data_IF_058897520401
#
_entry.id   IF_058897520401
#
_cell.length_a   1.000
_cell.length_b   1.000
_cell.length_c   1.000
_cell.angle_alpha   90.00
_cell.angle_beta   90.00
_cell.angle_gamma   90.00
#
_symmetry.space_group_name_H-M   'P 1'
#
loop_
_entity.id
_entity.type
_entity.pdbx_description
1 polymer ?
#
# COMPACT_ATOMS: atom_id res chain seq x y z
N UNK A 1 -32.26 17.61 75.79
CA UNK A 1 -31.03 15.98 75.81
C UNK A 1 -32.03 15.18 75.22
N UNK A 2 -31.87 14.26 73.64
CA UNK A 2 -31.40 14.17 72.69
C UNK A 2 -31.69 13.77 71.62
N UNK A 3 -31.53 13.77 70.42
CA UNK A 3 -32.49 13.28 69.06
C UNK A 3 -31.48 12.14 68.77
N UNK A 4 -32.34 11.60 68.84
CA UNK A 4 -32.07 10.17 67.76
C UNK A 4 -32.68 9.77 66.63
N UNK A 5 -32.52 10.05 65.00
CA UNK A 5 -31.67 9.66 63.89
C UNK A 5 -33.06 8.58 63.42
N UNK A 6 -33.92 9.10 63.01
CA UNK A 6 -34.41 8.41 61.38
C UNK A 6 -33.55 9.07 60.75
N UNK A 7 -33.36 7.94 59.89
CA UNK A 7 -32.55 7.71 58.07
C UNK A 7 -31.16 7.61 58.49
N UNK A 8 -30.78 6.18 58.80
CA UNK A 8 -29.78 5.66 58.12
C UNK A 8 -29.43 4.39 58.23
N UNK A 9 -30.47 4.12 57.32
CA UNK A 9 -30.17 2.23 56.95
C UNK A 9 -30.89 2.68 55.25
N UNK A 10 -31.49 3.09 54.70
CA UNK A 10 -31.84 3.30 53.19
C UNK A 10 -30.25 3.14 52.27
N UNK A 11 -29.70 4.46 52.54
CA UNK A 11 -28.59 4.91 51.97
C UNK A 11 -27.20 4.28 51.94
N UNK A 12 -27.47 3.36 52.99
CA UNK A 12 -25.68 2.74 52.71
C UNK A 12 -26.40 1.27 52.28
N UNK A 13 -27.52 0.55 52.01
CA UNK A 13 -27.43 -0.64 51.52
C UNK A 13 -27.15 0.07 49.63
N UNK A 14 -28.16 0.80 49.80
CA UNK A 14 -27.83 1.73 47.91
C UNK A 14 -26.50 1.46 47.79
N UNK A 15 -25.77 2.32 48.59
CA UNK A 15 -24.39 2.92 48.28
C UNK A 15 -23.53 1.42 48.15
N UNK A 16 -23.34 0.33 48.83
CA UNK A 16 -23.03 -0.43 48.89
C UNK A 16 -23.17 -1.80 47.66
N UNK A 17 -24.78 -1.56 47.22
CA UNK A 17 -25.12 -2.16 45.86
C UNK A 17 -24.32 -1.43 44.63
N UNK A 18 -24.54 -0.28 45.02
CA UNK A 18 -23.68 0.32 43.67
C UNK A 18 -22.22 0.30 43.62
N UNK A 19 -21.41 -0.03 44.49
CA UNK A 19 -20.03 0.22 44.79
C UNK A 19 -19.43 -1.11 44.04
N UNK A 20 -20.50 -2.40 44.90
CA UNK A 20 -20.23 -3.82 44.23
C UNK A 20 -20.20 -4.09 43.06
N UNK A 21 -21.37 -3.24 42.06
CA UNK A 21 -21.85 -3.52 40.48
C UNK A 21 -20.49 -2.90 40.23
N UNK A 22 -19.88 -1.25 40.66
CA UNK A 22 -18.69 -0.79 40.13
C UNK A 22 -17.99 -1.80 39.87
N UNK A 23 -17.15 -2.28 41.06
CA UNK A 23 -16.09 -3.54 41.49
C UNK A 23 -16.19 -4.70 40.88
N UNK A 24 -17.25 -5.11 40.48
CA UNK A 24 -17.68 -6.32 39.09
C UNK A 24 -17.27 -5.78 37.85
N UNK A 25 -17.38 -4.44 37.76
CA UNK A 25 -16.97 -4.17 35.63
C UNK A 25 -15.94 -3.75 35.67
N UNK A 26 -15.07 -3.19 36.77
CA UNK A 26 -13.81 -3.49 36.87
C UNK A 26 -12.79 -4.54 37.33
N UNK A 27 -13.37 -5.55 37.83
CA UNK A 27 -12.71 -6.86 37.81
C UNK A 27 -13.02 -8.29 36.60
N UNK A 28 -13.49 -7.47 35.25
CA UNK A 28 -13.56 -8.28 34.23
C UNK A 28 -12.55 -8.07 33.46
N UNK A 29 -11.33 -9.41 34.24
CA UNK A 29 -9.85 -9.53 33.61
C UNK A 29 -10.58 -9.87 32.46
N UNK A 30 -10.11 -10.10 30.94
CA UNK A 30 -10.57 -10.70 29.95
C UNK A 30 -9.73 -12.19 30.35
N UNK A 31 -10.62 -12.84 30.59
CA UNK A 31 -10.07 -14.75 31.33
C UNK A 31 -9.89 -15.48 29.99
N UNK A 32 -9.56 -14.38 28.80
CA UNK A 32 -9.55 -15.32 27.98
C UNK A 32 -8.40 -14.74 26.35
N UNK A 33 -8.01 -15.79 25.51
CA UNK A 33 -7.47 -14.98 24.67
C UNK A 33 -7.61 -13.87 23.72
N UNK A 34 -7.00 -12.47 24.11
CA UNK A 34 -7.47 -11.43 22.73
C UNK A 34 -6.42 -11.55 21.43
N UNK A 35 -7.38 -10.47 20.44
CA UNK A 35 -6.30 -10.79 19.34
C UNK A 35 -6.75 -9.44 18.57
N UNK A 36 -5.41 -9.14 18.05
CA UNK A 36 -5.26 -7.52 17.46
C UNK A 36 -4.89 -7.99 15.89
N UNK A 37 -4.96 -7.28 15.24
CA UNK A 37 -4.70 -7.33 13.37
C UNK A 37 -4.28 -6.18 13.03
N UNK A 38 -3.22 -5.25 13.34
CA UNK A 38 -2.46 -4.14 13.37
C UNK A 38 -3.15 -3.66 11.69
N UNK A 39 -2.56 -4.19 10.68
CA UNK A 39 -2.98 -4.59 9.18
C UNK A 39 -4.23 -5.49 8.49
N UNK A 40 -5.35 -4.59 8.66
CA UNK A 40 -6.46 -5.86 8.10
C UNK A 40 -6.32 -5.42 6.86
N UNK A 41 -5.98 -4.17 6.19
CA UNK A 41 -6.29 -4.44 4.42
C UNK A 41 -4.63 -4.24 3.90
N UNK A 42 -4.07 -4.83 3.19
CA UNK A 42 -2.57 -5.03 2.92
C UNK A 42 -3.11 -4.89 1.14
N UNK A 43 -2.32 -3.93 0.61
CA UNK A 43 -1.63 -3.80 -0.84
C UNK A 43 -0.76 -4.21 -1.05
N UNK A 44 -0.48 -4.95 -2.18
CA UNK A 44 0.46 -5.73 -2.71
C UNK A 44 0.56 -5.52 -4.40
N UNK A 45 1.89 -5.89 -4.75
CA UNK A 45 2.39 -6.12 -6.32
C UNK A 45 2.79 -7.15 -6.12
N UNK A 46 2.53 -8.03 -7.93
CA UNK A 46 3.19 -9.01 -8.01
C UNK A 46 5.15 -8.88 -7.89
N UNK A 47 5.23 -10.00 -7.36
CA UNK A 47 5.88 -10.79 -6.66
C UNK A 47 6.91 -9.98 -5.36
N UNK A 48 6.16 -9.01 -4.69
CA UNK A 48 6.49 -8.56 -3.38
C UNK A 48 5.91 -9.23 -2.25
N UNK A 49 6.93 -9.54 -0.76
CA UNK A 49 7.01 -10.09 -0.12
C UNK A 49 6.56 -9.52 0.64
N UNK A 50 4.77 -9.94 1.46
CA UNK A 50 3.85 -9.65 2.10
C UNK A 50 4.16 -10.02 4.05
N UNK A 51 4.03 -9.24 5.30
CA UNK A 51 3.86 -9.89 6.41
C UNK A 51 2.19 -9.43 6.68
N UNK A 52 1.90 -10.55 6.93
CA UNK A 52 0.68 -11.14 7.77
C UNK A 52 0.63 -10.97 9.26
N UNK A 53 0.48 -9.77 9.55
CA UNK A 53 1.20 -9.33 11.64
C UNK A 53 0.09 -9.81 12.23
N UNK A 54 -0.04 -10.31 13.63
CA UNK A 54 -0.99 -10.26 14.63
C UNK A 54 -0.07 -10.40 15.83
N UNK A 55 -0.93 -9.49 16.77
CA UNK A 55 -0.86 -9.62 18.09
C UNK A 55 -1.58 -9.88 19.03
N UNK A 56 -1.41 -10.93 19.89
CA UNK A 56 -2.31 -11.22 20.62
C UNK A 56 -1.88 -11.61 22.24
N UNK A 57 -2.58 -11.52 23.27
CA UNK A 57 -2.31 -12.41 24.72
C UNK A 57 -3.18 -13.26 24.91
N UNK A 58 -2.27 -13.89 25.35
CA UNK A 58 -2.73 -15.25 26.25
C UNK A 58 -1.78 -15.78 27.37
N UNK A 59 -2.64 -16.11 28.49
CA UNK A 59 -1.46 -16.43 29.37
C UNK A 59 -1.24 -18.02 29.70
N UNK A 60 -1.27 -19.13 28.55
CA UNK A 60 -1.18 -20.49 28.24
C UNK A 60 -0.30 -20.30 26.65
N UNK A 61 -0.80 -21.74 26.47
CA UNK A 61 0.09 -22.06 25.38
C UNK A 61 -0.54 -21.26 24.22
N UNK A 62 -0.38 -20.70 23.42
CA UNK A 62 -0.84 -20.32 21.78
C UNK A 62 -1.11 -21.29 20.67
N UNK A 63 -2.07 -21.83 19.65
CA UNK A 63 -1.60 -21.88 18.59
C UNK A 63 -2.38 -20.87 17.88
N UNK A 64 -2.02 -20.56 17.02
CA UNK A 64 -2.10 -19.25 15.85
C UNK A 64 -1.82 -20.67 14.18
N UNK A 65 -3.35 -20.24 13.95
CA UNK A 65 -3.84 -21.13 12.34
C UNK A 65 -4.26 -19.90 11.61
N UNK A 66 -3.62 -20.12 10.24
CA UNK A 66 -3.88 -19.20 9.17
C UNK A 66 -4.38 -19.68 7.80
N UNK A 67 -5.68 -19.89 7.26
CA UNK A 67 -6.16 -20.00 6.03
C UNK A 67 -6.13 -19.07 5.53
N UNK A 68 -6.17 -19.09 3.86
CA UNK A 68 -6.35 -18.44 2.59
C UNK A 68 -7.86 -18.94 2.23
N UNK A 69 -8.42 -17.84 2.06
CA UNK A 69 -9.91 -17.70 1.36
C UNK A 69 -9.61 -17.00 0.28
N UNK A 70 -9.97 -17.74 -1.14
CA UNK A 70 -10.46 -17.48 -2.62
C UNK A 70 -11.18 -17.72 -3.12
N UNK A 71 -11.53 -17.19 -4.54
CA UNK A 71 -12.63 -17.63 -5.10
C UNK A 71 -12.29 -19.07 -5.65
N UNK A 72 -11.21 -19.78 -5.99
CA UNK A 72 -10.57 -20.94 -5.90
C UNK A 72 -11.00 -22.05 -4.53
N UNK A 73 -11.47 -21.68 -3.11
CA UNK A 73 -11.34 -22.11 -2.43
C UNK A 73 -10.48 -21.88 -0.87
N UNK A 74 -10.65 -22.42 0.29
CA UNK A 74 -10.36 -22.30 1.49
C UNK A 74 -9.06 -23.66 1.49
N UNK A 75 -7.63 -22.97 1.84
CA UNK A 75 -6.73 -23.52 2.14
C UNK A 75 -5.96 -23.24 3.62
N UNK A 76 -5.22 -24.19 4.21
CA UNK A 76 -4.70 -24.31 5.71
C UNK A 76 -3.12 -23.80 4.92
N UNK A 77 -2.73 -22.69 5.67
CA UNK A 77 -1.44 -22.12 5.15
C UNK A 77 -0.25 -22.86 6.30
N UNK A 78 -0.71 -22.29 7.45
CA UNK A 78 -0.22 -23.20 8.70
C UNK A 78 -0.82 -23.07 10.04
N UNK A 79 -0.49 -24.12 10.60
CA UNK A 79 -0.26 -24.18 12.30
C UNK A 79 0.85 -24.03 12.81
N UNK A 80 1.15 -23.19 13.92
CA UNK A 80 2.04 -22.42 14.88
C UNK A 80 1.37 -22.57 16.65
N UNK A 81 2.56 -23.17 17.31
CA UNK A 81 2.01 -23.13 18.27
C UNK A 81 3.43 -22.74 19.35
N UNK A 82 2.98 -21.83 20.28
CA UNK A 82 4.23 -21.45 21.35
C UNK A 82 4.48 -23.16 22.13
N UNK A 83 5.90 -22.97 21.69
CA UNK A 83 6.96 -23.86 22.60
C UNK A 83 7.34 -24.88 21.21
N UNK A 84 7.52 -24.35 20.14
CA UNK A 84 8.59 -24.93 19.19
C UNK A 84 7.39 -26.00 18.12
N UNK A 85 6.13 -25.91 17.98
CA UNK A 85 5.80 -26.41 17.14
C UNK A 85 5.19 -26.13 15.58
N UNK A 86 5.79 -26.13 14.57
CA UNK A 86 5.26 -25.28 13.11
C UNK A 86 4.86 -26.63 12.09
N UNK A 87 3.77 -26.36 12.04
CA UNK A 87 2.96 -27.12 10.70
C UNK A 87 3.10 -26.53 9.47
N UNK A 88 3.68 -25.93 7.92
CA UNK A 88 2.96 -25.04 6.96
C UNK A 88 2.66 -26.56 5.96
N UNK A 89 1.61 -26.12 5.46
CA UNK A 89 1.27 -26.88 4.35
C UNK A 89 2.03 -26.91 2.92
N UNK A 90 1.65 -28.31 2.21
CA UNK A 90 2.26 -28.69 1.41
C UNK A 90 2.47 -27.62 0.26
N UNK A 91 1.21 -26.96 -0.19
CA UNK A 91 1.02 -26.04 -0.77
C UNK A 91 1.92 -24.42 -0.56
N UNK A 92 2.19 -23.89 0.38
CA UNK A 92 2.69 -23.05 1.60
C UNK A 92 4.33 -23.02 1.53
N UNK A 93 5.25 -24.46 1.56
CA UNK A 93 6.22 -24.81 2.26
C UNK A 93 7.29 -23.60 2.10
N UNK A 94 7.39 -23.55 0.80
CA UNK A 94 8.43 -22.59 0.29
C UNK A 94 8.33 -21.10 0.33
N UNK A 95 6.67 -21.15 0.43
CA UNK A 95 6.53 -19.93 0.23
C UNK A 95 6.37 -18.59 1.59
N UNK A 96 6.27 -19.35 2.73
CA UNK A 96 5.79 -18.85 4.36
C UNK A 96 7.24 -18.87 4.86
N UNK A 97 7.56 -17.85 5.83
CA UNK A 97 7.99 -18.29 6.86
C UNK A 97 7.50 -17.54 7.78
N UNK A 98 7.43 -18.35 9.22
CA UNK A 98 6.39 -18.02 10.24
C UNK A 98 7.59 -17.26 11.61
N UNK A 99 6.97 -16.58 12.17
CA UNK A 99 7.32 -15.64 13.05
C UNK A 99 7.15 -16.02 14.28
N UNK A 100 7.83 -15.60 15.81
CA UNK A 100 8.25 -16.90 17.07
C UNK A 100 6.23 -15.93 17.47
N UNK A 101 5.56 -14.94 17.20
CA UNK A 101 3.99 -14.82 17.42
C UNK A 101 3.12 -15.10 16.85
N UNK A 102 3.54 -16.09 15.87
CA UNK A 102 2.30 -16.97 15.04
C UNK A 102 2.58 -15.91 13.68
N UNK A 103 2.62 -14.55 13.76
CA UNK A 103 2.59 -14.11 12.59
C UNK A 103 3.54 -14.68 11.67
N UNK A 104 3.31 -14.68 10.30
CA UNK A 104 3.42 -15.01 8.53
C UNK A 104 4.02 -13.99 7.92
N UNK A 105 4.90 -14.45 6.82
CA UNK A 105 5.19 -13.74 5.71
C UNK A 105 5.28 -14.42 4.52
N UNK A 106 4.14 -14.35 4.07
CA UNK A 106 3.92 -14.91 2.02
C UNK A 106 4.71 -14.19 1.62
N UNK A 107 5.92 -15.28 0.51
CA UNK A 107 6.83 -15.05 -0.22
C UNK A 107 6.38 -14.78 -1.76
N UNK A 108 7.01 -13.61 -2.07
CA UNK A 108 6.69 -13.36 -3.83
C UNK A 108 5.37 -13.62 -4.44
N UNK A 109 4.45 -12.70 -3.55
CA UNK A 109 2.88 -12.87 -3.87
C UNK A 109 2.53 -12.79 -5.83
N UNK A 110 1.26 -13.74 -5.65
CA UNK A 110 0.77 -13.46 -7.23
C UNK A 110 -0.78 -12.69 -7.46
N UNK A 111 -1.18 -13.16 -8.52
CA UNK A 111 -3.07 -12.60 -8.55
C UNK A 111 -3.44 -13.83 -7.87
N UNK A 112 -3.46 -14.73 -7.70
CA UNK A 112 -3.99 -16.02 -7.20
C UNK A 112 -4.13 -16.03 -5.48
N UNK A 113 -2.85 -15.08 -4.80
CA UNK A 113 -2.81 -15.13 -3.21
C UNK A 113 -3.47 -13.81 -3.26
N UNK A 114 -4.62 -12.92 -3.86
CA UNK A 114 -5.38 -12.11 -3.34
C UNK A 114 -6.91 -13.17 -2.85
N UNK A 115 -7.06 -12.39 -1.91
CA UNK A 115 -8.20 -12.87 -1.29
C UNK A 115 -8.02 -12.54 0.56
N UNK A 116 -9.01 -13.80 1.29
CA UNK A 116 -9.18 -12.95 2.73
C UNK A 116 -7.99 -14.32 3.76
N UNK A 117 -7.48 -13.92 4.45
CA UNK A 117 -6.92 -14.70 5.08
C UNK A 117 -6.98 -14.46 6.54
N UNK A 118 -7.60 -15.71 7.31
CA UNK A 118 -8.15 -16.02 8.51
C UNK A 118 -6.92 -16.18 9.10
N UNK A 119 -7.04 -15.53 10.40
CA UNK A 119 -6.39 -16.05 11.84
C UNK A 119 -7.36 -16.60 12.63
N UNK A 120 -6.75 -17.68 13.38
CA UNK A 120 -7.56 -18.13 14.61
C UNK A 120 -6.42 -17.94 16.13
N UNK A 121 -6.53 -17.78 16.54
CA UNK A 121 -5.91 -17.69 18.09
C UNK A 121 -6.57 -18.55 19.19
N UNK A 122 -6.06 -19.96 19.45
CA UNK A 122 -6.48 -20.69 19.98
C UNK A 122 -5.91 -21.00 21.89
N UNK A 123 -6.39 -20.50 23.09
CA UNK A 123 -5.55 -20.43 23.87
C UNK A 123 -5.80 -22.08 24.19
N UNK A 124 -5.09 -22.61 24.88
CA UNK A 124 -5.09 -24.21 25.46
C UNK A 124 -6.49 -24.63 26.58
N UNK A 125 -7.09 -23.89 27.06
CA UNK A 125 -8.16 -24.18 27.93
C UNK A 125 -9.43 -23.65 26.65
N UNK A 126 -8.99 -23.46 25.66
CA UNK A 126 -10.32 -23.24 24.23
C UNK A 126 -10.84 -22.56 23.95
N UNK A 127 -10.42 -21.35 24.42
CA UNK A 127 -11.14 -20.08 24.26
C UNK A 127 -9.97 -19.28 22.66
N UNK A 128 -10.84 -19.02 22.11
CA UNK A 128 -10.79 -18.50 20.53
C UNK A 128 -10.98 -17.22 19.96
N UNK A 129 -10.18 -16.80 19.23
CA UNK A 129 -10.26 -15.57 19.13
C UNK A 129 -9.93 -15.69 17.47
N UNK A 130 -10.34 -14.46 16.59
CA UNK A 130 -10.38 -14.35 15.19
C UNK A 130 -10.07 -13.16 14.54
N UNK A 131 -9.56 -13.09 13.59
CA UNK A 131 -8.64 -12.16 12.81
C UNK A 131 -8.93 -12.37 11.50
N UNK A 132 -9.48 -11.25 10.77
CA UNK A 132 -9.05 -11.34 9.29
C UNK A 132 -8.52 -10.26 8.38
N UNK A 133 -7.44 -10.69 7.55
CA UNK A 133 -6.36 -9.95 6.72
C UNK A 133 -7.18 -9.53 5.40
N UNK A 134 -7.43 -8.72 4.82
CA UNK A 134 -7.73 -8.71 3.53
C UNK A 134 -6.31 -8.62 2.40
N UNK A 135 -6.08 -8.98 1.55
CA UNK A 135 -4.80 -8.96 0.67
C UNK A 135 -5.55 -8.78 -1.28
N UNK A 136 -4.61 -7.34 -1.18
CA UNK A 136 -5.22 -6.84 -2.49
C UNK A 136 -4.14 -7.03 -3.77
N UNK A 137 -3.91 -7.15 -4.56
CA UNK A 137 -2.85 -7.74 -5.59
C UNK A 137 -2.99 -7.18 -6.79
N UNK A 138 -1.73 -5.98 -6.89
CA UNK A 138 -1.65 -5.39 -8.46
C UNK A 138 -0.55 -5.88 -9.20
N UNK A 139 -0.63 -6.07 -10.37
CA UNK A 139 -0.24 -6.04 -11.49
C UNK A 139 0.69 -4.67 -11.63
N UNK A 140 1.88 -4.87 -11.65
CA UNK A 140 2.58 -3.31 -11.92
C UNK A 140 3.42 -3.79 -13.66
N UNK A 141 1.97 -2.90 -14.58
CA UNK A 141 2.64 -3.30 -15.69
C UNK A 141 3.34 -2.07 -16.11
N UNK A 142 4.66 -2.67 -16.19
CA UNK A 142 5.84 -1.46 -16.30
C UNK A 142 6.21 -1.56 -18.41
N UNK A 143 5.32 -2.42 -18.89
CA UNK A 143 5.00 -1.93 -20.52
C UNK A 143 5.02 -0.98 -21.01
N UNK A 144 3.85 -0.56 -19.98
CA UNK A 144 2.83 1.08 -20.52
C UNK A 144 4.06 2.02 -20.33
N UNK A 145 4.79 1.97 -18.62
CA UNK A 145 5.47 3.41 -18.66
C UNK A 145 7.09 3.62 -19.46
N UNK A 146 7.04 2.71 -20.15
CA UNK A 146 8.64 2.34 -20.79
C UNK A 146 8.01 2.99 -21.93
N UNK A 147 7.07 2.35 -22.57
CA UNK A 147 6.27 2.57 -23.93
C UNK A 147 6.31 4.20 -23.87
N UNK A 148 5.62 4.96 -22.78
CA UNK A 148 5.51 6.06 -22.37
C UNK A 148 6.98 7.30 -22.60
N UNK A 149 7.77 6.54 -22.25
CA UNK A 149 8.76 7.24 -21.51
C UNK A 149 9.70 6.74 -23.47
N UNK A 150 9.39 5.60 -24.19
CA UNK A 150 10.28 6.00 -25.18
C UNK A 150 9.24 6.50 -26.23
N UNK A 151 8.48 7.03 -26.40
CA UNK A 151 7.22 7.76 -27.18
C UNK A 151 7.67 8.89 -26.65
N UNK A 152 8.02 9.36 -25.28
CA UNK A 152 8.27 11.06 -25.33
C UNK A 152 9.21 11.50 -25.66
N UNK A 153 10.76 10.75 -26.01
CA UNK A 153 11.81 10.78 -26.26
C UNK A 153 11.97 10.67 -27.49
N UNK A 154 10.86 9.92 -28.69
CA UNK A 154 10.78 10.18 -29.95
C UNK A 154 10.15 11.53 -30.11
N UNK A 155 9.20 11.76 -29.37
CA UNK A 155 8.80 13.23 -29.61
C UNK A 155 9.56 14.02 -29.52
N UNK A 156 10.75 14.35 -28.48
CA UNK A 156 11.42 15.30 -28.31
C UNK A 156 12.67 14.95 -29.31
N UNK A 157 12.95 14.19 -30.26
CA UNK A 157 13.88 14.44 -31.36
C UNK A 157 13.21 14.82 -32.20
N UNK A 158 11.97 13.94 -32.80
CA UNK A 158 11.37 14.87 -33.41
C UNK A 158 10.98 16.22 -33.72
N UNK A 159 10.94 16.84 -32.23
CA UNK A 159 10.29 18.38 -32.06
C UNK A 159 11.86 19.08 -32.54
N UNK A 160 13.13 18.40 -32.03
CA UNK A 160 14.21 19.12 -32.33
C UNK A 160 15.01 19.14 -33.70
N UNK A 161 14.60 18.12 -34.44
CA UNK A 161 14.76 17.98 -36.16
C UNK A 161 13.98 19.04 -36.50
N UNK A 162 12.41 19.80 -36.12
CA UNK A 162 11.93 20.55 -36.75
C UNK A 162 12.81 21.78 -36.12
N UNK A 163 12.93 22.09 -35.46
CA UNK A 163 13.36 23.17 -34.76
C UNK A 163 14.79 23.48 -35.41
N UNK A 164 15.21 22.51 -35.75
CA UNK A 164 16.83 22.97 -36.67
C UNK A 164 16.37 23.26 -37.89
N UNK A 165 15.20 22.37 -38.46
CA UNK A 165 15.01 22.30 -39.82
C UNK A 165 14.51 23.59 -40.10
N UNK A 166 13.71 24.57 -39.35
CA UNK A 166 13.10 25.70 -39.12
C UNK A 166 14.32 26.51 -39.30
N UNK A 167 15.41 26.36 -38.09
CA UNK A 167 16.11 27.59 -38.23
C UNK A 167 16.81 27.86 -39.26
N UNK A 168 17.58 26.38 -40.30
CA UNK A 168 18.09 26.39 -41.28
C UNK A 168 17.48 27.17 -42.58
N UNK A 169 15.87 26.93 -42.43
CA UNK A 169 15.01 27.53 -43.55
C UNK A 169 15.01 29.08 -43.11
N UNK A 170 14.84 29.56 -41.85
CA UNK A 170 14.67 30.61 -41.81
C UNK A 170 16.49 31.52 -42.18
N UNK A 171 17.17 30.58 -41.71
CA UNK A 171 18.57 31.77 -41.83
C UNK A 171 19.11 31.31 -43.32
N UNK A 172 18.61 30.77 -44.22
CA UNK A 172 18.76 30.61 -46.25
C UNK A 172 17.46 31.76 -46.33
N UNK A 173 16.31 32.13 -46.08
CA UNK A 173 15.68 32.88 -46.02
C UNK A 173 16.33 33.86 -45.94
N UNK A 174 16.92 34.65 -44.89
CA UNK A 174 17.92 35.64 -44.46
C UNK A 174 18.55 36.01 -45.66
N UNK A 175 19.37 35.23 -45.86
CA UNK A 175 20.61 34.95 -47.06
C UNK A 175 20.09 35.78 -48.49
N UNK A 176 19.23 34.43 -48.85
CA UNK A 176 18.60 35.09 -50.09
C UNK A 176 18.26 36.57 -49.70
N UNK A 177 17.00 36.72 -48.98
CA UNK A 177 16.62 38.52 -48.93
C UNK A 177 18.09 39.25 -49.07
N UNK A 178 18.93 38.90 -47.82
CA UNK A 178 20.07 39.98 -48.09
C UNK A 178 20.74 39.77 -49.65
N UNK A 179 21.14 39.11 -50.26
CA UNK A 179 21.63 38.09 -51.68
C UNK A 179 21.05 39.49 -52.97
N UNK A 180 19.18 39.43 -52.76
CA UNK A 180 18.55 40.43 -53.56
C UNK A 180 18.71 42.03 -53.17
N UNK A 181 18.60 42.39 -51.77
CA UNK A 181 18.47 43.44 -51.66
C UNK A 181 19.58 43.93 -52.49
N UNK A 182 21.07 43.56 -51.83
CA UNK A 182 22.22 43.93 -52.31
C UNK A 182 22.45 43.90 -54.17
N UNK A 183 21.57 43.17 -54.96
CA UNK A 183 21.61 42.89 -55.93
C UNK A 183 21.01 44.18 -56.68
N UNK A 184 19.59 44.11 -55.99
CA UNK A 184 18.57 45.43 -56.12
C UNK A 184 19.30 47.11 -55.83
N UNK A 185 20.16 47.11 -55.11
CA UNK A 185 20.69 48.30 -54.74
C UNK A 185 21.61 48.74 -55.75
N UNK A 186 22.97 47.41 -56.04
CA UNK A 186 23.67 47.90 -57.46
C UNK A 186 23.55 48.45 -58.71
N UNK A 187 22.16 47.77 -58.70
CA UNK A 187 21.82 47.90 -60.25
C UNK A 187 20.95 49.36 -60.01
N UNK A 188 20.80 50.17 -59.21
CA UNK A 188 20.17 51.06 -59.17
C UNK A 188 21.40 52.14 -58.92
N UNK A 189 22.55 51.80 -58.49
CA UNK A 189 23.68 52.92 -58.54
C UNK A 189 23.78 52.86 -59.67
N UNK A 190 24.04 51.73 -60.83
CA UNK A 190 24.76 51.44 -61.86
C UNK A 190 23.41 52.50 -62.63
N UNK A 191 21.68 52.37 -62.55
CA UNK A 191 21.30 53.13 -63.50
C UNK A 191 21.15 54.70 -63.05
N UNK A 192 21.73 55.28 -61.75
CA UNK A 192 21.54 56.34 -61.35
C UNK A 192 23.16 56.95 -62.01
N UNK A 193 24.70 56.09 -61.87
CA UNK A 193 25.96 56.45 -62.84
C UNK A 193 25.48 57.04 -64.26
N UNK A 194 24.62 56.34 -65.35
CA UNK A 194 24.95 56.43 -66.49
C UNK A 194 23.83 57.26 -67.17
N UNK A 195 22.56 57.69 -65.84
CA UNK A 195 21.68 59.17 -66.31
C UNK A 195 22.62 60.84 -66.34
N UNK A 196 24.00 60.33 -65.22
CA UNK A 196 24.63 61.18 -64.69
C UNK A 196 25.33 62.13 -66.17
N UNK A 197 25.59 61.17 -66.67
CA UNK A 197 27.00 61.45 -67.83
C UNK A 197 26.54 61.53 -69.37
N UNK A 198 25.19 61.82 -69.32
CA UNK A 198 24.71 62.70 -70.48
C UNK A 198 23.83 63.97 -70.05
#
# INVERSE_FOLDING_TARGET
MRPLRCCRRRGAIVGTVTLCLAAGWALQTPGGVSLTVPQPNINATVAQNILLSVEYFCRGIATVEWKHVSSWGTTKIVEWKSGNYINVSTVYKDRVNTFENGSIQLLNVGMRDAGYYFVTVTEEYGTNSYGTIVLNVYEIIYEDLHFVAVFFAFLAAVSAILICFMWLCNKSLHLFRKRTHKLTASTTEEIELETIEC
#
